data_IF_055592239730
#
_entry.id   IF_055592239730
#
_cell.length_a   1.000
_cell.length_b   1.000
_cell.length_c   1.000
_cell.angle_alpha   90.00
_cell.angle_beta   90.00
_cell.angle_gamma   90.00
#
_symmetry.space_group_name_H-M   'P 1'
#
loop_
_entity.id
_entity.type
_entity.pdbx_description
1 polymer ?
#
# COMPACT_ATOMS: atom_id res chain seq x y z
N UNK A 1 -14.41 16.42 18.63
CA UNK A 1 -14.60 14.89 19.41
C UNK A 1 -14.06 14.27 18.55
N UNK A 2 -13.41 12.80 18.99
CA UNK A 2 -13.15 11.81 17.72
C UNK A 2 -13.90 10.47 18.33
N UNK A 3 -14.59 9.84 17.50
CA UNK A 3 -14.87 8.51 17.82
C UNK A 3 -13.81 7.41 16.93
N UNK A 4 -13.26 6.47 17.69
CA UNK A 4 -12.71 5.55 17.16
C UNK A 4 -12.94 4.48 17.76
N UNK A 5 -13.17 3.22 17.20
CA UNK A 5 -13.50 1.97 17.42
C UNK A 5 -12.58 1.43 16.40
N UNK A 6 -12.34 0.09 16.60
CA UNK A 6 -11.62 -1.14 15.92
C UNK A 6 -12.75 -2.61 16.31
N UNK A 7 -13.17 -2.70 15.62
CA UNK A 7 -14.16 -3.80 15.16
C UNK A 7 -12.81 -5.14 14.76
N UNK A 8 -13.39 -5.72 16.22
CA UNK A 8 -12.10 -6.94 15.66
C UNK A 8 -12.41 -7.99 14.35
N UNK A 9 -11.17 -8.58 14.06
CA UNK A 9 -11.11 -9.06 13.06
C UNK A 9 -11.51 -10.91 13.46
N UNK A 10 -12.12 -11.33 12.33
CA UNK A 10 -12.78 -13.06 12.56
C UNK A 10 -12.33 -13.68 13.50
N UNK A 11 -10.82 -13.70 13.87
CA UNK A 11 -10.07 -14.51 14.50
C UNK A 11 -9.92 -13.59 16.18
N UNK A 12 -10.32 -12.19 16.19
CA UNK A 12 -10.62 -11.68 17.32
C UNK A 12 -9.12 -10.45 17.56
N UNK A 13 -8.44 -9.99 16.54
CA UNK A 13 -7.73 -10.06 16.55
C UNK A 13 -8.02 -7.82 16.49
N UNK A 14 -7.39 -7.01 17.60
CA UNK A 14 -7.98 -5.77 17.64
C UNK A 14 -6.82 -4.86 18.14
N UNK A 15 -6.65 -3.14 17.82
CA UNK A 15 -5.22 -2.17 17.97
C UNK A 15 -5.63 -1.39 18.67
N UNK A 16 -5.19 -0.72 18.76
CA UNK A 16 -5.43 0.73 19.42
C UNK A 16 -5.46 2.12 18.26
N UNK A 17 -5.66 3.64 19.07
CA UNK A 17 -6.06 4.97 18.38
C UNK A 17 -4.40 4.73 17.12
N UNK A 18 -5.15 5.37 15.99
CA UNK A 18 -4.12 5.67 15.03
C UNK A 18 -4.59 5.02 13.75
N UNK A 19 -5.68 4.39 13.62
CA UNK A 19 -6.18 3.57 12.36
C UNK A 19 -5.20 3.18 11.94
N UNK A 20 -5.82 2.18 10.32
CA UNK A 20 -4.75 1.34 9.51
C UNK A 20 -3.80 1.45 9.49
N UNK A 21 -2.93 2.00 9.09
CA UNK A 21 -2.01 3.07 8.47
C UNK A 21 -0.56 2.87 9.77
N UNK A 22 -0.96 2.93 11.16
CA UNK A 22 -0.29 3.04 12.06
C UNK A 22 -0.10 1.62 12.99
N UNK A 23 -1.71 1.03 12.55
CA UNK A 23 -1.83 -0.05 13.08
C UNK A 23 -1.01 -1.59 12.32
N UNK A 24 -1.89 -2.00 11.14
CA UNK A 24 -1.78 -2.36 10.18
C UNK A 24 -1.80 -2.39 9.33
N UNK A 25 -1.19 -1.24 8.92
CA UNK A 25 -0.93 -0.78 7.08
C UNK A 25 1.01 -0.57 7.61
N UNK A 26 0.93 0.91 6.87
CA UNK A 26 2.50 1.51 6.08
C UNK A 26 3.32 0.96 6.95
N UNK A 27 3.37 1.89 8.38
CA UNK A 27 4.24 1.45 9.74
C UNK A 27 4.64 0.13 9.79
N UNK A 28 3.77 -1.07 9.96
CA UNK A 28 4.18 -2.25 10.19
C UNK A 28 4.69 -3.03 8.93
N UNK A 29 4.18 -3.03 7.90
CA UNK A 29 4.64 -3.44 6.85
C UNK A 29 5.97 -2.47 6.14
N UNK A 30 6.16 -1.55 6.43
CA UNK A 30 7.11 -0.74 6.57
C UNK A 30 8.78 -1.53 7.70
N UNK A 31 8.48 -1.83 8.75
CA UNK A 31 9.33 -1.65 9.67
C UNK A 31 9.77 -3.51 9.54
N UNK A 32 8.43 -4.29 8.85
CA UNK A 32 9.09 -5.69 8.27
C UNK A 32 9.80 -6.07 7.10
N UNK A 33 9.35 -4.76 6.04
CA UNK A 33 9.75 -4.70 4.84
C UNK A 33 11.95 -4.56 5.21
N UNK A 34 11.63 -3.46 6.14
CA UNK A 34 13.35 -3.09 6.46
C UNK A 34 13.79 -3.82 7.33
N UNK A 35 13.35 -5.14 8.34
CA UNK A 35 13.65 -6.01 8.06
C UNK A 35 14.32 -7.71 7.37
N UNK A 36 13.42 -7.37 6.03
CA UNK A 36 13.89 -8.00 4.85
C UNK A 36 15.20 -7.69 4.49
N UNK A 37 15.23 -6.15 4.10
CA UNK A 37 16.29 -5.44 3.68
C UNK A 37 17.45 -5.48 4.62
N UNK A 38 17.11 -5.74 6.03
CA UNK A 38 18.79 -6.27 6.86
C UNK A 38 19.31 -7.80 6.49
N UNK A 39 18.27 -8.66 5.96
CA UNK A 39 18.32 -9.78 6.08
C UNK A 39 19.15 -9.56 4.63
N UNK A 40 19.50 -8.61 3.45
CA UNK A 40 20.01 -8.76 2.27
C UNK A 40 21.35 -7.68 3.07
N UNK A 41 21.19 -7.07 3.88
CA UNK A 41 22.20 -6.15 3.93
C UNK A 41 23.26 -6.91 4.79
N UNK A 42 22.70 -7.95 5.61
CA UNK A 42 23.83 -8.97 6.03
C UNK A 42 24.54 -9.89 5.30
N UNK A 43 23.52 -10.30 4.04
CA UNK A 43 24.78 -10.79 3.05
C UNK A 43 25.39 -10.26 2.48
N UNK A 44 25.09 -8.76 1.62
CA UNK A 44 25.86 -8.08 1.49
C UNK A 44 27.44 -7.48 1.76
N UNK A 45 27.18 -7.22 3.15
CA UNK A 45 28.48 -6.84 3.83
C UNK A 45 29.39 -7.91 4.16
N UNK A 46 29.86 -9.08 4.14
CA UNK A 46 30.64 -10.32 3.84
C UNK A 46 31.43 -9.68 2.99
N UNK A 47 31.16 -9.28 1.54
CA UNK A 47 31.40 -8.88 -0.02
C UNK A 47 31.96 -7.44 0.62
N UNK A 48 32.17 -6.46 1.73
CA UNK A 48 32.86 -5.45 2.02
C UNK A 48 33.35 -5.58 3.18
N UNK A 49 33.88 -6.83 3.74
CA UNK A 49 34.65 -7.22 4.26
C UNK A 49 34.36 -7.73 6.14
N UNK A 50 33.01 -7.62 6.18
CA UNK A 50 32.14 -7.90 7.55
C UNK A 50 32.61 -9.51 8.11
N UNK A 51 32.90 -9.47 9.01
CA UNK A 51 33.20 -11.23 9.26
C UNK A 51 32.44 -11.45 10.52
N UNK A 52 32.00 -12.71 10.12
CA UNK A 52 30.83 -13.48 11.47
C UNK A 52 30.36 -15.09 10.90
N UNK A 53 31.00 -15.73 12.08
CA UNK A 53 30.94 -17.06 12.05
C UNK A 53 29.70 -17.89 11.26
N UNK A 54 28.71 -17.44 12.04
CA UNK A 54 26.97 -18.33 11.97
C UNK A 54 26.37 -18.03 10.84
N UNK A 55 25.59 -18.85 10.22
CA UNK A 55 24.39 -17.93 9.38
C UNK A 55 23.25 -17.57 10.18
N UNK A 56 23.50 -16.42 10.23
CA UNK A 56 21.93 -15.36 10.73
C UNK A 56 20.57 -15.68 10.48
N UNK A 57 19.99 -16.01 11.57
CA UNK A 57 18.56 -16.60 11.84
C UNK A 57 17.91 -15.97 12.35
N UNK A 58 16.51 -15.36 11.37
CA UNK A 58 15.36 -14.28 11.99
C UNK A 58 14.70 -14.80 12.92
N UNK A 59 14.18 -14.15 13.74
CA UNK A 59 13.80 -14.54 15.02
C UNK A 59 12.16 -13.23 14.56
N UNK A 60 10.81 -14.56 14.16
CA UNK A 60 10.05 -13.32 14.19
C UNK A 60 8.97 -12.85 15.12
N UNK A 61 8.73 -13.70 16.52
CA UNK A 61 8.82 -13.29 17.34
C UNK A 61 9.14 -11.47 18.20
N UNK A 62 10.86 -11.76 18.02
CA UNK A 62 11.90 -10.62 18.67
C UNK A 62 11.07 -9.43 17.22
N UNK A 63 10.94 -9.67 16.06
CA UNK A 63 10.33 -8.66 15.14
C UNK A 63 9.10 -8.37 15.60
N UNK A 64 8.21 -8.80 16.02
CA UNK A 64 6.91 -8.87 16.25
C UNK A 64 6.89 -7.52 17.53
N UNK A 65 7.56 -8.61 18.51
CA UNK A 65 7.57 -7.50 19.64
C UNK A 65 7.84 -6.57 19.70
N UNK A 66 9.09 -5.90 19.10
CA UNK A 66 9.88 -4.34 18.95
C UNK A 66 8.88 -3.70 17.78
N UNK A 67 8.01 -4.30 16.99
CA UNK A 67 7.20 -3.58 16.33
C UNK A 67 6.13 -3.04 17.14
N UNK A 68 5.09 -3.91 17.46
CA UNK A 68 4.26 -3.85 18.42
C UNK A 68 4.48 -2.55 19.46
N UNK A 69 5.72 -2.77 20.57
CA UNK A 69 6.01 -1.78 21.16
C UNK A 69 6.12 -0.84 20.35
N UNK A 70 6.72 -0.39 19.49
CA UNK A 70 6.57 0.81 18.51
C UNK A 70 5.37 1.58 18.18
N UNK A 71 4.68 0.59 17.70
CA UNK A 71 2.72 0.81 17.63
C UNK A 71 2.34 1.34 18.58
N UNK A 72 2.43 0.51 20.07
CA UNK A 72 1.87 0.92 21.42
C UNK A 72 2.29 2.13 22.02
N UNK A 73 3.86 2.75 21.44
CA UNK A 73 3.90 4.32 21.76
C UNK A 73 3.36 5.39 20.89
N UNK A 74 3.40 5.27 19.33
CA UNK A 74 2.22 5.84 18.25
C UNK A 74 0.85 6.00 19.14
N UNK A 75 0.22 4.93 19.46
CA UNK A 75 -1.26 4.87 20.16
C UNK A 75 -1.29 5.79 21.06
N UNK A 76 -0.38 5.75 22.07
CA UNK A 76 0.08 6.69 23.49
C UNK A 76 0.15 8.02 22.74
N UNK A 77 0.94 8.28 21.77
CA UNK A 77 1.25 9.43 21.54
C UNK A 77 0.29 10.29 20.81
N UNK A 78 -0.78 9.59 20.18
CA UNK A 78 -1.74 10.16 19.67
C UNK A 78 -3.28 10.28 20.61
N UNK A 79 -3.43 10.09 21.71
CA UNK A 79 -4.00 9.95 23.14
C UNK A 79 -3.95 11.32 23.41
N UNK A 80 -2.28 11.36 23.72
CA UNK A 80 -1.62 12.54 24.45
C UNK A 80 -2.02 13.89 23.65
N UNK A 81 -1.51 13.51 22.22
CA UNK A 81 -1.84 14.89 21.37
C UNK A 81 -3.32 15.58 20.89
N UNK A 82 -4.04 14.72 21.56
CA UNK A 82 -5.57 14.77 21.26
C UNK A 82 -6.02 15.66 22.61
N UNK A 83 -5.68 14.90 23.37
CA UNK A 83 -5.63 15.96 25.51
C UNK A 83 -5.04 17.09 24.92
N UNK A 84 -4.04 17.01 25.01
CA UNK A 84 -2.75 18.51 24.48
C UNK A 84 -4.03 19.57 23.98
N UNK A 85 -4.76 19.39 22.71
CA UNK A 85 -5.24 19.76 22.26
C UNK A 85 -6.81 20.09 22.42
N UNK A 86 -6.86 19.74 23.83
CA UNK A 86 -8.66 19.68 24.19
C UNK A 86 -9.40 19.27 23.46
N UNK A 87 -9.51 18.04 22.56
CA UNK A 87 -9.86 17.14 21.58
C UNK A 87 -10.50 15.94 22.62
N UNK A 88 -11.97 15.60 23.03
CA UNK A 88 -12.27 14.60 23.00
C UNK A 88 -12.03 13.65 22.75
N UNK A 89 -11.98 12.80 22.99
CA UNK A 89 -11.45 11.39 22.14
C UNK A 89 -12.45 9.71 22.88
N UNK A 90 -13.27 9.46 22.57
CA UNK A 90 -14.02 8.20 22.50
C UNK A 90 -13.96 7.18 22.08
N UNK A 91 -13.16 5.96 22.73
CA UNK A 91 -13.03 4.70 22.26
C UNK A 91 -14.58 3.99 22.32
N UNK A 92 -15.30 4.27 21.00
CA UNK A 92 -16.57 3.99 20.87
C UNK A 92 -16.92 4.27 19.84
N UNK A 93 -17.45 2.79 18.80
CA UNK A 93 -18.64 2.89 17.24
C UNK A 93 -19.91 3.82 17.88
N UNK A 94 -19.59 4.85 16.83
CA UNK A 94 -20.13 5.68 16.15
C UNK A 94 -21.23 5.59 15.03
N UNK A 95 -22.73 5.78 15.25
CA UNK A 95 -23.41 5.42 14.35
C UNK A 95 -24.61 6.67 14.33
N UNK A 96 -25.27 6.88 13.18
CA UNK A 96 -25.99 8.12 13.38
C UNK A 96 -27.23 7.68 13.51
N UNK A 97 -28.33 8.49 14.33
CA UNK A 97 -29.29 7.97 14.96
C UNK A 97 -30.59 8.97 14.37
N UNK A 98 -30.21 10.19 13.91
CA UNK A 98 -31.03 11.80 13.49
C UNK A 98 -30.34 12.30 13.14
N UNK A 99 -30.37 13.63 12.44
CA UNK A 99 -29.78 14.62 11.68
C UNK A 99 -29.15 14.97 13.21
N UNK A 100 -27.69 15.66 12.80
CA UNK A 100 -27.14 15.88 14.25
C UNK A 100 -26.49 15.30 15.17
N UNK A 101 -27.02 13.78 15.24
CA UNK A 101 -27.14 13.29 16.26
C UNK A 101 -26.10 11.85 16.14
N UNK A 102 -25.31 11.74 17.08
CA UNK A 102 -24.79 10.24 16.79
C UNK A 102 -24.98 9.65 18.26
N UNK A 103 -24.76 8.09 18.17
CA UNK A 103 -25.22 7.01 19.30
C UNK A 103 -23.44 6.31 19.49
N UNK A 104 -22.95 6.40 20.35
CA UNK A 104 -21.88 6.19 20.49
C UNK A 104 -21.77 5.31 21.41
N UNK A 105 -21.29 3.84 21.13
CA UNK A 105 -21.25 2.38 21.63
C UNK A 105 -20.12 1.97 22.11
N UNK A 106 -19.96 2.12 23.61
CA UNK A 106 -18.53 1.20 23.89
C UNK A 106 -18.38 0.24 23.98
N UNK A 107 -16.67 -0.68 24.01
CA UNK A 107 -16.40 -2.04 23.94
C UNK A 107 -17.13 -2.85 25.24
N UNK A 108 -17.64 -2.50 26.31
CA UNK A 108 -18.71 -2.44 27.16
C UNK A 108 -20.60 -2.74 26.83
N UNK A 109 -20.40 -2.43 25.71
CA UNK A 109 -21.99 -2.22 25.53
C UNK A 109 -22.77 -0.91 26.22
N UNK A 110 -21.94 -0.04 26.67
CA UNK A 110 -22.57 1.07 26.93
C UNK A 110 -22.90 2.09 26.40
N UNK A 111 -24.02 2.98 26.11
CA UNK A 111 -24.40 3.67 25.52
C UNK A 111 -24.58 4.95 25.63
N UNK A 112 -23.76 6.08 24.55
CA UNK A 112 -23.91 7.71 24.59
C UNK A 112 -24.37 8.41 23.24
N UNK A 113 -25.35 9.20 23.94
CA UNK A 113 -25.73 9.79 23.00
C UNK A 113 -24.77 11.54 22.69
N UNK A 114 -24.26 12.11 21.19
CA UNK A 114 -23.70 13.38 21.08
C UNK A 114 -24.45 13.59 20.38
N UNK A 115 -24.04 15.32 19.73
CA UNK A 115 -25.00 16.67 19.08
C UNK A 115 -23.51 17.25 17.95
N UNK A 116 -23.98 17.44 17.37
CA UNK A 116 -22.73 18.14 16.69
C UNK A 116 -23.01 19.42 15.37
N UNK A 117 -22.36 20.38 15.23
CA UNK A 117 -22.75 21.13 14.00
C UNK A 117 -22.92 20.05 13.02
N UNK A 118 -21.20 19.91 12.98
CA UNK A 118 -20.59 19.05 11.71
C UNK A 118 -19.73 18.11 12.29
N UNK A 119 -20.03 17.34 10.83
CA UNK A 119 -19.59 15.45 10.90
C UNK A 119 -18.65 15.61 9.71
N UNK A 120 -17.35 14.41 9.98
CA UNK A 120 -16.74 14.28 9.61
C UNK A 120 -16.42 12.91 9.17
N UNK A 121 -16.59 12.21 8.12
CA UNK A 121 -16.72 10.91 7.75
C UNK A 121 -14.99 10.45 7.83
N UNK A 122 -14.59 9.57 8.92
CA UNK A 122 -13.23 8.96 8.25
C UNK A 122 -13.15 7.73 8.85
N UNK A 123 -14.14 6.68 8.43
CA UNK A 123 -13.86 5.58 9.03
C UNK A 123 -13.04 4.37 8.39
N UNK A 124 -12.45 4.99 7.33
CA UNK A 124 -11.22 3.94 7.06
C UNK A 124 -12.14 2.48 5.74
N UNK A 125 -10.84 1.99 5.66
CA UNK A 125 -11.93 0.17 4.76
C UNK A 125 -10.90 -0.64 6.01
N UNK A 126 -11.81 -2.10 5.69
CA UNK A 126 -11.30 -3.54 6.25
C UNK A 126 -11.34 -4.20 5.78
N UNK A 127 -10.12 -5.54 5.23
CA UNK A 127 -9.56 -6.34 4.68
C UNK A 127 -11.12 -7.28 3.67
N UNK A 128 -11.10 -7.27 3.28
CA UNK A 128 -12.23 -8.12 1.71
C UNK A 128 -11.71 -9.52 1.61
N UNK A 129 -12.75 -10.83 2.47
CA UNK A 129 -12.72 -12.49 2.42
C UNK A 129 -13.32 -12.70 1.48
N UNK A 130 -12.69 -13.56 0.52
CA UNK A 130 -13.75 -14.71 -0.21
C UNK A 130 -14.90 -14.76 -0.55
N UNK A 131 -15.38 -15.17 1.04
CA UNK A 131 -16.78 -15.74 0.83
C UNK A 131 -16.71 -17.31 0.78
N UNK A 132 -15.89 -17.83 0.42
CA UNK A 132 -15.61 -18.94 0.39
C UNK A 132 -15.14 -20.13 2.12
N UNK A 133 -15.88 -21.29 2.45
CA UNK A 133 -15.47 -22.32 3.41
C UNK A 133 -14.11 -22.10 4.01
N UNK A 134 -14.20 -21.82 5.10
CA UNK A 134 -13.13 -21.93 6.03
C UNK A 134 -12.13 -20.54 5.90
N UNK A 135 -12.58 -19.55 5.12
CA UNK A 135 -11.62 -18.05 4.12
C UNK A 135 -11.72 -17.23 6.09
N UNK A 136 -12.46 -17.04 6.84
CA UNK A 136 -12.46 -16.30 8.25
C UNK A 136 -12.55 -17.08 9.06
N UNK A 137 -12.40 -18.59 9.39
CA UNK A 137 -11.91 -19.44 10.43
C UNK A 137 -10.12 -19.44 10.52
N UNK A 138 -10.10 -20.04 9.21
CA UNK A 138 -8.43 -20.42 9.25
C UNK A 138 -7.40 -19.39 8.09
N UNK A 139 -7.70 -18.50 7.63
CA UNK A 139 -6.98 -17.42 7.07
C UNK A 139 -6.84 -15.96 7.59
N UNK A 140 -5.92 -15.71 7.73
CA UNK A 140 -5.28 -13.95 8.23
C UNK A 140 -5.66 -13.18 7.20
N UNK A 141 -5.50 -12.54 7.55
CA UNK A 141 -5.60 -10.82 6.45
C UNK A 141 -4.42 -9.95 7.18
N UNK A 142 -4.17 -8.59 6.54
CA UNK A 142 -3.11 -8.05 6.60
C UNK A 142 -3.49 -7.44 8.19
N UNK A 143 -4.62 -7.38 8.70
CA UNK A 143 -5.14 -6.66 9.93
C UNK A 143 -4.77 -7.84 11.19
N UNK A 144 -4.04 -8.86 11.07
CA UNK A 144 -3.79 -10.23 11.81
C UNK A 144 -2.27 -10.10 11.70
N UNK A 145 -1.67 -10.20 10.91
CA UNK A 145 -0.24 -10.02 10.55
C UNK A 145 0.50 -9.86 10.71
N UNK A 146 0.33 -8.85 11.14
CA UNK A 146 1.63 -7.74 11.97
C UNK A 146 2.04 -7.72 13.23
N UNK A 147 0.84 -8.46 13.98
CA UNK A 147 0.60 -8.64 15.49
C UNK A 147 0.89 -10.53 15.51
N UNK A 148 0.92 -11.22 14.68
CA UNK A 148 0.70 -12.89 14.81
C UNK A 148 1.30 -13.21 15.60
N UNK A 149 1.17 -13.96 16.79
CA UNK A 149 1.76 -14.27 17.99
C UNK A 149 2.68 -15.41 17.53
N UNK A 150 2.87 -16.07 16.60
CA UNK A 150 4.24 -17.06 15.97
C UNK A 150 4.10 -16.89 14.04
N UNK A 151 5.53 -17.37 14.04
CA UNK A 151 6.00 -17.36 12.62
C UNK A 151 5.25 -17.88 11.31
N UNK A 152 4.87 -17.37 10.72
CA UNK A 152 3.81 -17.96 9.70
C UNK A 152 3.63 -19.43 9.11
N UNK A 153 5.12 -20.02 9.03
CA UNK A 153 5.73 -20.86 8.44
C UNK A 153 5.21 -20.41 6.99
N UNK A 154 5.19 -21.60 6.02
CA UNK A 154 5.03 -21.91 4.54
C UNK A 154 3.50 -21.08 3.99
N UNK A 155 3.83 -20.10 4.06
CA UNK A 155 2.21 -18.76 3.30
C UNK A 155 2.24 -18.84 2.21
N UNK A 156 0.85 -19.11 1.76
CA UNK A 156 0.16 -18.71 0.46
C UNK A 156 -0.69 -17.73 1.07
N UNK A 157 -0.36 -16.45 0.11
CA UNK A 157 -1.01 -15.31 -0.34
C UNK A 157 -1.71 -15.04 -1.59
N UNK A 158 -2.52 -14.91 -0.90
CA UNK A 158 -3.74 -14.99 -1.69
C UNK A 158 -4.40 -13.49 -2.56
N UNK A 159 -3.96 -12.80 -3.82
CA UNK A 159 -4.28 -11.53 -3.93
C UNK A 159 -2.96 -11.00 -4.61
N UNK A 160 -3.48 -9.85 -5.58
CA UNK A 160 -2.19 -9.60 -6.09
C UNK A 160 -1.91 -7.78 -6.04
N UNK A 161 -2.43 -7.30 -5.05
CA UNK A 161 -2.16 -5.86 -4.99
C UNK A 161 -0.86 -5.11 -4.24
N UNK A 162 -0.87 -4.54 -3.97
CA UNK A 162 0.37 -4.01 -3.06
C UNK A 162 0.26 -4.28 -2.16
N UNK A 163 -0.61 -4.67 -0.97
CA UNK A 163 -0.18 -5.33 0.42
C UNK A 163 -0.02 -6.50 0.27
N UNK A 164 -0.58 -7.62 -1.10
CA UNK A 164 -0.10 -8.97 -1.42
C UNK A 164 1.29 -9.19 -1.37
N UNK A 165 1.73 -8.44 -2.73
CA UNK A 165 3.14 -8.70 -3.30
C UNK A 165 4.37 -7.79 -1.77
N UNK A 166 4.02 -6.86 -1.27
CA UNK A 166 4.65 -6.10 -0.30
C UNK A 166 4.86 -7.08 1.05
N UNK A 167 3.80 -8.02 1.27
CA UNK A 167 3.67 -9.30 2.67
C UNK A 167 4.46 -10.49 1.78
N UNK A 168 3.88 -10.69 0.73
CA UNK A 168 5.13 -11.74 -0.19
C UNK A 168 6.44 -11.83 0.18
N UNK A 169 6.85 -10.39 -0.33
CA UNK A 169 8.18 -10.13 0.07
C UNK A 169 8.83 -9.90 0.72
N UNK A 170 8.24 -9.23 1.80
CA UNK A 170 8.77 -8.98 3.24
C UNK A 170 8.93 -10.50 3.62
N UNK A 171 8.21 -11.47 3.94
CA UNK A 171 7.98 -13.11 4.57
C UNK A 171 9.22 -13.86 3.53
N UNK A 172 9.14 -13.41 2.37
CA UNK A 172 10.35 -14.64 1.88
C UNK A 172 11.53 -13.83 1.83
N UNK A 173 12.37 -12.19 2.23
CA UNK A 173 12.88 -12.12 2.83
C UNK A 173 13.32 -12.50 4.19
N UNK A 174 12.64 -12.70 4.74
CA UNK A 174 12.73 -12.86 5.80
C UNK A 174 13.53 -14.90 6.38
N UNK A 175 13.15 -15.01 4.92
CA UNK A 175 13.59 -16.73 4.64
C UNK A 175 12.77 -17.73 4.72
N UNK A 176 11.03 -17.27 5.20
CA UNK A 176 9.91 -17.93 4.38
C UNK A 176 9.80 -18.50 3.17
N UNK A 177 8.86 -19.59 3.07
CA UNK A 177 8.67 -20.53 1.94
C UNK A 177 7.18 -19.85 1.67
N UNK A 178 7.32 -19.01 0.48
CA UNK A 178 6.28 -18.13 0.14
C UNK A 178 5.47 -18.09 -1.47
N UNK A 179 4.42 -18.46 -1.32
CA UNK A 179 3.67 -18.50 -3.33
C UNK A 179 2.92 -17.62 -2.86
N UNK A 180 2.24 -16.46 -4.08
CA UNK A 180 1.49 -15.80 -4.55
C UNK A 180 0.59 -16.30 -5.26
N UNK A 181 -0.69 -16.63 -5.26
CA UNK A 181 -1.70 -16.95 -5.82
C UNK A 181 -2.57 -15.54 -6.44
N UNK A 182 -2.63 -15.38 -7.95
CA UNK A 182 -3.07 -14.29 -8.43
C UNK A 182 -3.58 -14.76 -9.98
N UNK A 183 -5.15 -13.92 -9.54
CA UNK A 183 -6.71 -14.30 -10.13
C UNK A 183 -6.22 -13.67 -11.93
N UNK A 184 -5.73 -12.85 -11.87
CA UNK A 184 -5.17 -12.24 -13.28
C UNK A 184 -4.04 -11.15 -13.99
N UNK A 185 -3.64 -10.15 -13.05
CA UNK A 185 -2.37 -9.42 -13.52
C UNK A 185 -2.27 -8.99 -11.95
N UNK A 186 -1.18 -8.45 -12.13
CA UNK A 186 -0.39 -7.88 -11.19
C UNK A 186 -0.92 -6.31 -11.03
N UNK A 187 -0.84 -5.84 -9.53
CA UNK A 187 -1.03 -4.36 -9.22
C UNK A 187 -1.57 -3.24 -10.14
N UNK A 188 -3.07 -4.42 -10.34
CA UNK A 188 -4.40 -3.38 -10.87
C UNK A 188 -4.08 -2.18 -10.78
N UNK A 189 -3.67 -1.22 -11.98
CA UNK A 189 -4.42 0.11 -11.83
C UNK A 189 -2.76 1.13 -11.88
N UNK A 190 -1.74 0.03 -11.53
CA UNK A 190 -0.59 0.48 -12.06
C UNK A 190 -0.08 0.30 -13.31
N UNK A 191 1.12 0.79 -13.58
CA UNK A 191 1.77 0.91 -14.84
C UNK A 191 2.03 -0.73 -14.85
N UNK A 192 1.60 -1.46 -15.97
CA UNK A 192 1.97 -3.25 -15.83
C UNK A 192 3.38 -3.49 -16.19
N UNK A 193 3.93 -2.66 -17.16
CA UNK A 193 5.45 -3.17 -17.38
C UNK A 193 6.37 -3.16 -15.87
N UNK A 194 5.84 -2.12 -15.07
CA UNK A 194 6.79 -2.15 -13.94
C UNK A 194 5.72 -2.86 -13.14
N UNK A 195 4.71 -3.79 -13.13
CA UNK A 195 4.30 -4.57 -12.26
C UNK A 195 4.86 -5.88 -12.48
N UNK A 196 4.89 -5.85 -13.62
CA UNK A 196 5.53 -7.26 -14.28
C UNK A 196 7.30 -7.58 -13.79
N UNK A 197 7.59 -6.38 -13.87
CA UNK A 197 9.20 -6.40 -13.74
C UNK A 197 9.10 -6.60 -11.72
N UNK A 198 8.54 -6.32 -10.97
CA UNK A 198 8.29 -6.56 -9.76
C UNK A 198 7.92 -7.62 -9.84
N UNK A 199 7.13 -8.54 -10.28
CA UNK A 199 7.00 -9.79 -10.18
C UNK A 199 7.80 -10.72 -10.37
N UNK A 200 8.59 -10.44 -11.34
CA UNK A 200 10.12 -11.68 -12.09
C UNK A 200 11.39 -11.23 -10.97
N UNK A 201 11.62 -10.12 -10.76
CA UNK A 201 12.09 -9.74 -9.52
C UNK A 201 11.95 -10.65 -8.17
N UNK A 202 10.29 -10.35 -7.87
CA UNK A 202 10.18 -11.47 -6.55
C UNK A 202 10.12 -13.24 -7.09
N UNK A 203 9.82 -13.74 -8.45
CA UNK A 203 10.08 -15.00 -8.81
C UNK A 203 11.40 -15.09 -8.49
N UNK A 204 12.33 -14.40 -9.11
CA UNK A 204 14.22 -14.69 -9.39
C UNK A 204 14.72 -14.87 -7.92
N UNK A 205 13.91 -14.11 -6.67
CA UNK A 205 14.29 -14.14 -5.55
C UNK A 205 13.23 -14.80 -4.40
N UNK A 206 13.43 -16.17 -5.19
CA UNK A 206 12.53 -17.28 -3.94
C UNK A 206 10.26 -17.01 -4.13
N UNK A 207 10.04 -16.35 -4.59
CA UNK A 207 8.39 -15.55 -4.18
C UNK A 207 7.80 -16.72 -5.06
N UNK A 208 7.40 -18.06 -5.15
CA UNK A 208 6.45 -18.87 -6.05
C UNK A 208 5.27 -17.82 -6.36
N UNK A 209 4.74 -18.03 -7.96
CA UNK A 209 3.64 -17.17 -8.52
C UNK A 209 2.74 -18.80 -8.84
N UNK A 210 1.57 -18.62 -8.38
CA UNK A 210 0.57 -19.62 -9.17
C UNK A 210 -1.03 -18.18 -9.79
N UNK A 211 -0.48 -18.31 -11.21
CA UNK A 211 -1.07 -17.41 -12.09
C UNK A 211 -2.44 -18.17 -12.58
N UNK A 212 -3.45 -17.27 -12.44
CA UNK A 212 -4.62 -17.75 -13.18
C UNK A 212 -6.09 -18.67 -12.36
N UNK A 213 -5.18 -18.62 -10.92
CA UNK A 213 -6.18 -19.48 -9.93
C UNK A 213 -6.86 -18.28 -9.22
N UNK A 214 -8.27 -18.75 -8.20
CA UNK A 214 -8.85 -18.34 -7.14
C UNK A 214 -9.03 -19.26 -5.75
N UNK A 215 -8.62 -19.84 -4.76
CA UNK A 215 -9.16 -20.03 -4.20
C UNK A 215 -10.57 -20.74 -3.81
N UNK A 216 -11.13 -21.76 -3.44
CA UNK A 216 -12.89 -22.54 -3.67
C UNK A 216 -13.42 -22.95 -2.14
N UNK A 217 -12.12 -23.57 -1.62
CA UNK A 217 -12.29 -23.99 -0.22
C UNK A 217 -10.85 -23.62 0.26
N UNK A 218 -10.67 -23.82 2.05
CA UNK A 218 -9.70 -23.47 3.03
C UNK A 218 -10.32 -24.91 4.13
N UNK A 219 -9.17 -25.86 3.98
CA UNK A 219 -9.34 -27.09 5.24
C UNK A 219 -8.91 -26.83 6.19
N UNK A 220 -8.80 -26.87 7.56
CA UNK A 220 -7.96 -27.01 8.36
C UNK A 220 -7.25 -28.88 8.59
N UNK A 221 -6.10 -29.18 8.62
CA UNK A 221 -5.86 -30.09 8.34
C UNK A 221 -5.10 -30.92 10.04
N UNK A 222 -4.07 -29.85 10.43
CA UNK A 222 -4.14 -29.85 11.89
C UNK A 222 -4.08 -28.55 12.72
N UNK A 223 -4.79 -28.46 13.75
CA UNK A 223 -4.34 -26.92 14.61
C UNK A 223 -3.23 -27.06 14.93
N UNK A 224 -2.72 -25.64 15.44
CA UNK A 224 -1.27 -25.14 15.73
C UNK A 224 -0.61 -23.79 15.60
N UNK A 225 0.16 -23.59 16.28
CA UNK A 225 0.95 -22.19 15.94
C UNK A 225 2.51 -22.37 15.42
N UNK A 226 2.69 -22.19 13.73
CA UNK A 226 1.21 -22.80 13.12
C UNK A 226 0.79 -23.65 12.49
N UNK A 227 -0.39 -23.89 12.32
CA UNK A 227 -0.99 -25.35 12.22
C UNK A 227 -0.99 -25.73 10.53
N UNK A 228 -1.34 -26.84 10.15
CA UNK A 228 -1.43 -27.13 8.60
C UNK A 228 -2.75 -26.70 7.96
N UNK A 229 -2.98 -26.28 6.62
CA UNK A 229 -3.90 -25.62 6.06
C UNK A 229 -3.74 -26.37 4.59
N UNK A 230 -5.15 -26.95 4.16
CA UNK A 230 -5.11 -27.54 2.28
C UNK A 230 -6.06 -26.36 1.68
N UNK A 231 -5.59 -25.98 1.16
CA UNK A 231 -6.19 -25.21 0.18
C UNK A 231 -6.25 -25.85 -1.37
N UNK A 232 -7.89 -25.45 -1.58
CA UNK A 232 -8.13 -25.86 -2.73
C UNK A 232 -8.52 -24.65 -3.83
N UNK A 233 -8.31 -24.53 -5.20
CA UNK A 233 -8.06 -23.68 -6.02
C UNK A 233 -8.94 -23.99 -7.70
N UNK A 234 -9.42 -23.52 -7.80
CA UNK A 234 -9.82 -23.31 -9.61
C UNK A 234 -9.11 -22.73 -10.43
N UNK A 235 -8.47 -22.84 -11.16
CA UNK A 235 -8.25 -22.18 -12.73
C UNK A 235 -9.02 -21.25 -13.24
N UNK A 236 -8.99 -19.80 -13.43
CA UNK A 236 -9.67 -18.78 -14.09
C UNK A 236 -10.34 -18.85 -15.72
N UNK A 237 -9.39 -19.97 -16.15
CA UNK A 237 -8.93 -20.17 -17.48
C UNK A 237 -9.85 -21.87 -18.15
N UNK A 238 -9.91 -22.55 -16.96
CA UNK A 238 -10.32 -23.97 -17.07
C UNK A 238 -10.87 -24.65 -16.15
N UNK A 239 -11.03 -26.17 -16.17
CA UNK A 239 -11.26 -26.82 -15.28
C UNK A 239 -10.41 -27.43 -14.07
N UNK A 240 -9.42 -26.99 -13.80
CA UNK A 240 -7.94 -27.26 -13.24
C UNK A 240 -8.47 -27.24 -11.92
N UNK A 241 -7.78 -28.30 -11.38
CA UNK A 241 -8.09 -27.73 -9.48
C UNK A 241 -6.57 -27.92 -9.08
N UNK A 242 -6.24 -26.82 -8.57
CA UNK A 242 -4.66 -26.75 -7.68
C UNK A 242 -5.38 -27.29 -6.19
N UNK A 243 -4.46 -28.09 -5.85
CA UNK A 243 -4.26 -28.52 -4.02
C UNK A 243 -3.16 -28.47 -3.56
N UNK A 244 -2.73 -27.45 -2.47
CA UNK A 244 -1.51 -27.59 -1.59
C UNK A 244 -2.07 -27.28 -0.87
N UNK A 245 -0.66 -27.82 0.53
CA UNK A 245 -0.62 -27.39 1.93
C UNK A 245 -0.02 -26.27 1.78
N UNK A 246 -0.50 -25.24 3.34
CA UNK A 246 0.95 -24.14 4.11
C UNK A 246 0.19 -24.18 5.22
N UNK A 247 1.33 -23.47 6.05
CA UNK A 247 0.90 -23.40 7.75
C UNK A 247 0.18 -21.96 7.60
N UNK A 248 0.38 -21.11 6.79
CA UNK A 248 -0.47 -19.88 7.00
C UNK A 248 -1.06 -19.82 5.20
N UNK A 249 -2.23 -18.87 5.44
CA UNK A 249 -2.98 -18.46 4.69
C UNK A 249 -2.77 -16.90 4.98
N UNK A 250 -2.45 -15.84 3.72
CA UNK A 250 -3.13 -14.40 3.59
C UNK A 250 -3.84 -14.16 2.47
N UNK A 251 -4.99 -13.61 3.14
CA UNK A 251 -6.11 -13.24 1.99
C UNK A 251 -5.72 -11.44 2.14
N UNK A 252 -5.47 -10.92 0.67
CA UNK A 252 -4.90 -9.71 0.63
C UNK A 252 -5.90 -9.22 -0.54
N UNK A 253 -6.83 -9.10 -0.71
CA UNK A 253 -7.98 -9.16 -2.12
C UNK A 253 -8.31 -8.03 -2.63
N UNK A 254 -8.04 -6.73 -1.47
CA UNK A 254 -9.34 -6.03 -1.77
C UNK A 254 -9.67 -5.46 -0.24
N UNK A 255 -10.25 -4.62 -0.08
CA UNK A 255 -11.15 -3.57 1.17
C UNK A 255 -12.28 -3.32 0.90
N UNK A 256 -13.09 -3.08 1.87
CA UNK A 256 -14.58 -2.35 1.93
C UNK A 256 -14.59 -1.50 2.58
N UNK A 257 -15.58 -0.82 2.14
CA UNK A 257 -15.17 0.40 2.87
C UNK A 257 -16.41 0.51 4.16
N UNK A 258 -16.16 0.89 5.61
CA UNK A 258 -16.55 1.24 6.14
C UNK A 258 -17.97 2.22 6.45
N UNK A 259 -18.85 1.81 5.68
CA UNK A 259 -19.84 3.32 5.61
C UNK A 259 -21.51 2.63 5.60
N UNK A 260 -21.93 1.08 5.71
CA UNK A 260 -22.71 0.57 6.09
C UNK A 260 -23.68 0.63 6.88
N UNK A 261 -22.96 0.38 7.90
CA UNK A 261 -23.23 0.53 9.40
C UNK A 261 -23.19 1.00 10.54
N UNK A 262 -22.80 2.75 9.90
CA UNK A 262 -22.88 3.64 10.81
C UNK A 262 -24.35 4.69 10.58
N UNK A 263 -25.13 4.37 9.93
CA UNK A 263 -26.57 4.92 10.16
C UNK A 263 -26.38 5.84 9.28
N UNK A 264 -25.83 5.90 8.14
CA UNK A 264 -25.96 6.88 6.66
C UNK A 264 -27.32 7.08 5.97
N UNK A 265 -27.77 5.80 5.70
CA UNK A 265 -29.52 6.30 5.70
C UNK A 265 -30.05 7.00 6.56
N UNK A 266 -29.80 6.81 7.48
CA UNK A 266 -31.04 7.59 8.51
C UNK A 266 -30.69 9.15 8.40
N UNK A 267 -29.77 9.33 8.15
CA UNK A 267 -29.46 11.03 7.98
C UNK A 267 -29.45 11.27 6.56
N UNK A 268 -29.92 10.90 5.46
CA UNK A 268 -29.82 10.95 4.31
C UNK A 268 -28.29 11.00 3.19
N UNK A 269 -27.41 10.69 3.90
CA UNK A 269 -25.95 10.62 3.19
C UNK A 269 -25.90 9.52 2.08
N UNK A 270 -25.91 9.81 0.81
CA UNK A 270 -25.76 8.82 -0.29
C UNK A 270 -24.33 8.14 -0.58
N UNK A 271 -24.19 7.08 -0.53
CA UNK A 271 -23.22 6.19 -0.91
C UNK A 271 -23.54 5.65 -2.52
N UNK A 272 -21.99 5.48 -2.92
CA UNK A 272 -22.15 4.45 -4.30
C UNK A 272 -22.31 2.70 -4.11
N UNK A 273 -23.42 2.13 -4.25
CA UNK A 273 -24.28 0.87 -3.55
C UNK A 273 -22.76 -0.25 -4.17
N UNK A 274 -22.05 0.03 -5.44
CA UNK A 274 -21.52 -0.77 -5.58
C UNK A 274 -20.13 -1.12 -4.77
N UNK A 275 -19.67 0.21 -4.63
CA UNK A 275 -17.89 0.07 -3.75
C UNK A 275 -18.11 0.05 -2.56
N UNK A 276 -19.10 0.76 -1.95
CA UNK A 276 -19.82 1.19 -0.57
C UNK A 276 -18.85 2.35 -0.94
N UNK A 277 -18.20 3.68 -1.55
CA UNK A 277 -17.77 5.14 -1.27
C UNK A 277 -18.58 5.78 -1.30
N UNK A 278 -17.94 7.05 -0.97
CA UNK A 278 -18.67 7.95 -0.27
C UNK A 278 -18.65 9.33 -1.63
N UNK A 279 -19.92 9.27 -2.27
CA UNK A 279 -19.51 10.59 -3.39
C UNK A 279 -19.56 12.05 -2.19
N UNK A 280 -18.28 12.78 -2.90
CA UNK A 280 -18.29 14.20 -2.08
C UNK A 280 -18.00 15.33 -3.65
N UNK A 281 -17.82 16.08 -3.24
CA UNK A 281 -17.50 17.49 -3.86
C UNK A 281 -15.97 17.54 -3.80
N UNK A 282 -15.50 19.07 -4.33
CA UNK A 282 -14.13 18.91 -4.18
C UNK A 282 -13.48 19.63 -2.90
N UNK A 283 -14.66 20.01 -2.06
CA UNK A 283 -14.33 20.37 -0.76
C UNK A 283 -14.40 19.37 0.52
N UNK A 284 -14.78 18.12 -0.31
CA UNK A 284 -14.81 16.93 0.51
C UNK A 284 -16.51 16.88 1.40
N UNK A 285 -16.96 17.70 1.17
CA UNK A 285 -19.01 17.73 1.36
C UNK A 285 -19.33 16.73 1.13
N UNK A 286 -20.26 15.76 1.68
CA UNK A 286 -21.07 15.11 0.78
C UNK A 286 -22.32 15.17 0.39
N UNK A 287 -23.64 14.67 0.09
CA UNK A 287 -25.01 15.24 -0.21
C UNK A 287 -25.33 15.84 1.39
N UNK A 288 -24.99 15.97 2.15
CA UNK A 288 -25.56 16.53 3.01
C UNK A 288 -25.00 17.78 3.86
N UNK A 289 -25.11 19.00 4.08
CA UNK A 289 -24.34 20.33 4.01
C UNK A 289 -23.78 19.90 5.11
N UNK A 290 -23.98 19.56 6.42
CA UNK A 290 -23.47 19.23 7.28
C UNK A 290 -21.99 18.18 7.82
N UNK A 291 -22.05 17.13 6.65
CA UNK A 291 -21.67 16.01 6.32
C UNK A 291 -20.63 15.97 5.53
N UNK A 292 -19.09 15.99 5.89
CA UNK A 292 -18.09 15.76 5.16
C UNK A 292 -17.38 14.09 5.00
N UNK A 293 -16.72 13.81 4.24
CA UNK A 293 -15.75 12.55 4.59
C UNK A 293 -14.72 13.06 3.62
N UNK A 294 -13.56 12.13 4.40
CA UNK A 294 -12.01 12.00 4.01
C UNK A 294 -11.24 10.64 3.84
N UNK A 295 -10.09 10.54 3.50
CA UNK A 295 -9.91 9.52 3.41
C UNK A 295 -10.18 8.13 2.32
N UNK A 296 -10.20 7.10 2.84
CA UNK A 296 -10.23 6.05 1.59
C UNK A 296 -11.70 5.49 1.51
N UNK A 297 -12.52 6.12 2.47
CA UNK A 297 -14.36 6.22 1.69
C UNK A 297 -14.45 6.96 0.68
N UNK A 298 -13.73 7.94 0.83
CA UNK A 298 -14.05 8.73 -0.97
C UNK A 298 -14.17 8.38 -2.20
N UNK A 299 -15.04 8.38 -2.66
CA UNK A 299 -15.46 7.60 -4.06
C UNK A 299 -14.40 8.32 -5.35
N UNK A 300 -13.85 7.36 -5.87
CA UNK A 300 -12.83 8.30 -6.94
C UNK A 300 -11.42 8.61 -6.49
N UNK A 301 -10.92 8.61 -5.45
CA UNK A 301 -10.34 8.93 -4.78
C UNK A 301 -8.76 8.35 -4.42
N UNK A 302 -7.78 8.61 -3.71
CA UNK A 302 -6.52 7.57 -3.57
C UNK A 302 -7.03 8.30 -2.33
N UNK A 303 -6.25 6.33 -1.58
CA UNK A 303 -6.57 5.39 -0.63
C UNK A 303 -5.04 5.38 -0.05
N UNK A 304 -4.73 6.69 0.44
CA UNK A 304 -3.12 6.91 0.85
C UNK A 304 -3.16 8.05 2.07
N UNK A 305 -2.32 7.20 3.38
CA UNK A 305 -2.85 8.55 4.11
C UNK A 305 -1.96 9.34 4.34
N UNK A 306 -0.70 10.04 3.98
CA UNK A 306 -0.66 11.72 3.32
C UNK A 306 -1.97 12.25 2.51
N UNK A 307 -2.67 11.53 1.73
CA UNK A 307 -4.23 12.39 1.26
C UNK A 307 -4.50 12.36 2.33
N UNK A 308 -5.25 11.44 3.23
CA UNK A 308 -6.13 11.75 3.87
C UNK A 308 -6.07 12.86 4.93
N UNK A 309 -4.73 12.89 5.70
CA UNK A 309 -3.97 13.62 6.32
C UNK A 309 -4.02 14.77 5.89
N UNK A 310 -3.54 15.14 4.32
CA UNK A 310 -4.08 17.06 3.47
C UNK A 310 -5.40 16.87 3.74
N UNK A 311 -6.47 16.06 2.98
CA UNK A 311 -7.56 16.51 3.22
C UNK A 311 -8.22 16.75 4.40
N UNK A 312 -7.89 15.75 5.68
CA UNK A 312 -8.60 16.78 6.87
C UNK A 312 -7.92 17.49 7.35
N UNK A 313 -6.71 17.96 7.35
CA UNK A 313 -5.98 19.47 7.91
C UNK A 313 -6.52 20.56 6.76
N UNK A 314 -6.91 20.68 5.48
CA UNK A 314 -7.37 21.23 4.75
C UNK A 314 -8.69 21.64 5.18
N UNK A 315 -9.42 20.60 5.00
CA UNK A 315 -11.04 20.80 5.44
C UNK A 315 -11.40 21.96 6.59
N UNK A 316 -10.41 21.48 8.01
CA UNK A 316 -10.57 21.60 9.01
C UNK A 316 -10.12 23.65 8.67
N UNK A 317 -8.95 23.94 8.02
CA UNK A 317 -8.86 25.00 7.73
C UNK A 317 -9.78 25.67 6.96
N UNK A 318 -10.55 25.32 6.24
CA UNK A 318 -11.74 25.62 5.35
C UNK A 318 -12.88 26.28 6.32
N UNK A 319 -13.51 25.07 7.31
CA UNK A 319 -14.49 25.39 7.75
C UNK A 319 -14.28 26.27 9.02
N UNK A 320 -13.11 26.32 9.51
CA UNK A 320 -12.95 27.49 10.93
C UNK A 320 -11.80 28.09 11.02
N UNK A 321 -10.88 28.47 10.05
CA UNK A 321 -10.15 28.66 9.45
C UNK A 321 -10.28 29.77 8.55
N UNK A 322 -11.04 30.04 7.69
CA UNK A 322 -11.39 30.98 6.80
C UNK A 322 -10.30 30.82 5.54
N UNK A 323 -9.72 29.59 5.23
CA UNK A 323 -9.05 29.50 3.96
C UNK A 323 -9.73 28.83 3.08
N UNK A 324 -9.13 29.21 1.40
CA UNK A 324 -10.08 28.81 0.10
C UNK A 324 -9.69 27.46 -0.03
N UNK A 325 -8.00 27.12 0.59
CA UNK A 325 -7.52 26.01 -0.37
C UNK A 325 -7.88 24.41 -0.42
N UNK A 326 -8.00 24.04 -1.30
CA UNK A 326 -8.58 22.12 -1.58
C UNK A 326 -7.52 21.41 -1.69
N UNK A 327 -8.03 20.16 -1.44
CA UNK A 327 -6.90 19.04 -1.54
C UNK A 327 -6.55 18.89 -3.19
N UNK A 328 -5.60 18.48 -3.99
CA UNK A 328 -5.07 18.34 -4.73
C UNK A 328 -4.61 17.34 -4.85
N UNK A 329 -5.58 16.06 -5.65
CA UNK A 329 -5.86 14.80 -5.83
C UNK A 329 -5.08 14.46 -7.09
N UNK A 330 -4.63 15.65 -7.78
CA UNK A 330 -3.62 15.11 -9.25
C UNK A 330 -2.29 15.13 -8.96
N UNK A 331 -2.18 13.86 -9.48
CA UNK A 331 -0.52 13.33 -9.79
C UNK A 331 0.44 13.37 -7.93
N UNK A 332 -0.36 12.62 -7.32
CA UNK A 332 -0.18 12.20 -5.80
C UNK A 332 0.65 10.71 -6.24
N UNK A 333 2.26 10.88 -5.56
CA UNK A 333 3.30 10.63 -5.48
C UNK A 333 2.52 8.88 -4.93
N UNK A 334 3.52 7.71 -5.07
CA UNK A 334 3.00 6.47 -4.26
C UNK A 334 4.15 5.26 -4.32
N UNK A 335 4.37 4.94 -3.33
CA UNK A 335 5.39 3.56 -3.55
C UNK A 335 5.26 2.33 -3.08
N UNK A 336 5.30 1.19 -4.03
CA UNK A 336 5.07 0.32 -3.76
C UNK A 336 6.67 -0.87 -2.43
N UNK A 337 6.51 -1.09 -1.32
CA UNK A 337 7.45 -1.48 -0.80
C UNK A 337 7.55 -3.16 -1.06
N UNK A 338 8.12 -3.58 -2.00
CA UNK A 338 8.30 -4.62 -2.76
C UNK A 338 9.86 -5.17 -2.76
N UNK A 339 10.42 -6.37 -2.68
CA UNK A 339 11.80 -6.46 -2.43
C UNK A 339 12.74 -5.70 -3.48
N UNK A 340 12.23 -5.64 -4.76
CA UNK A 340 12.65 -3.98 -5.19
C UNK A 340 11.48 -3.03 -4.98
N UNK A 341 11.90 -2.04 -4.80
CA UNK A 341 10.98 -1.02 -4.35
C UNK A 341 9.99 -0.11 -5.52
N UNK A 342 8.96 0.42 -5.74
CA UNK A 342 8.59 0.47 -6.94
C UNK A 342 7.78 1.83 -6.77
N UNK A 343 9.09 2.99 -6.98
CA UNK A 343 8.02 4.36 -6.92
C UNK A 343 7.39 5.14 -8.15
N UNK A 344 6.28 5.64 -8.18
CA UNK A 344 5.99 6.01 -9.01
C UNK A 344 4.80 7.74 -8.76
N UNK A 345 5.35 8.49 -10.26
CA UNK A 345 3.69 9.77 -9.91
C UNK A 345 3.44 9.93 -11.24
N UNK A 346 2.11 10.26 -11.76
CA UNK A 346 1.53 10.82 -12.83
C UNK A 346 0.65 9.34 -13.15
N UNK A 347 0.55 9.42 -14.25
CA UNK A 347 0.03 8.61 -15.68
C UNK A 347 1.13 7.03 -15.42
N UNK A 348 0.69 5.70 -15.58
CA UNK A 348 0.86 4.78 -16.17
C UNK A 348 1.47 5.02 -17.97
N UNK A 349 1.83 4.34 -18.38
CA UNK A 349 2.09 4.46 -19.99
C UNK A 349 0.61 4.05 -20.59
N UNK A 350 0.33 3.34 -20.65
CA UNK A 350 -1.20 2.39 -21.15
C UNK A 350 -2.22 3.93 -20.83
N UNK A 351 -2.45 3.60 -19.69
CA UNK A 351 -3.13 5.17 -19.00
C UNK A 351 -3.03 6.66 -20.14
N UNK A 352 -1.82 6.90 -19.96
CA UNK A 352 -1.15 7.90 -20.91
C UNK A 352 -1.13 7.77 -22.70
N UNK A 353 -1.44 6.48 -22.94
CA UNK A 353 -1.69 6.12 -24.30
C UNK A 353 -3.08 6.40 -24.87
N UNK A 354 -4.05 5.80 -23.43
CA UNK A 354 -5.76 6.08 -23.56
C UNK A 354 -6.02 7.09 -23.49
N UNK A 355 -5.03 7.78 -22.77
CA UNK A 355 -6.01 9.91 -22.68
C UNK A 355 -5.14 10.39 -23.52
N UNK A 356 -3.75 10.46 -24.09
CA UNK A 356 -3.34 10.88 -25.27
C UNK A 356 -3.27 11.16 -26.60
N UNK A 357 -3.25 9.65 -26.88
CA UNK A 357 -3.13 8.69 -27.59
C UNK A 357 -1.38 8.46 -28.17
N UNK A 358 -0.98 7.08 -28.50
CA UNK A 358 0.28 6.60 -28.72
C UNK A 358 1.80 7.91 -29.77
N UNK A 359 1.03 7.99 -30.11
CA UNK A 359 1.75 8.86 -31.46
C UNK A 359 2.40 10.11 -30.84
N UNK A 360 1.93 10.72 -29.74
CA UNK A 360 1.62 12.09 -29.01
C UNK A 360 2.74 12.03 -27.97
N UNK A 361 3.02 10.47 -27.55
CA UNK A 361 3.59 10.37 -26.13
C UNK A 361 5.07 9.95 -26.53
N UNK A 362 5.85 10.10 -25.72
CA UNK A 362 7.57 10.14 -25.94
C UNK A 362 7.88 8.83 -24.58
N UNK A 363 8.07 8.18 -24.73
CA UNK A 363 8.86 7.17 -23.34
C UNK A 363 10.07 6.84 -23.24
N UNK A 364 10.74 7.91 -22.36
CA UNK A 364 12.50 7.89 -22.28
C UNK A 364 12.73 6.45 -21.38
N UNK A 365 13.46 5.65 -21.55
CA UNK A 365 13.74 4.72 -20.27
C UNK A 365 15.41 4.00 -20.18
N UNK A 366 15.89 3.30 -19.48
CA UNK A 366 17.18 3.13 -19.28
C UNK A 366 16.87 1.89 -17.76
N UNK A 367 17.72 0.65 -17.79
CA UNK A 367 18.26 0.03 -16.60
C UNK A 367 19.36 1.10 -16.68
N UNK A 368 19.66 0.64 -14.55
CA UNK A 368 20.67 1.41 -13.82
C UNK A 368 20.93 -0.15 -12.64
N UNK A 369 21.97 0.08 -12.40
CA UNK A 369 22.67 -0.71 -11.37
C UNK A 369 23.33 0.11 -10.08
N UNK A 370 22.53 -0.09 -8.89
CA UNK A 370 23.12 0.81 -7.89
C UNK A 370 24.42 0.35 -7.45
N UNK A 371 25.33 1.62 -7.10
CA UNK A 371 26.77 1.49 -6.79
C UNK A 371 27.00 0.28 -5.45
N UNK A 372 26.21 0.00 -4.76
CA UNK A 372 25.79 -0.60 -3.30
C UNK A 372 25.89 -1.96 -4.23
N UNK A 373 25.30 -2.51 -5.06
CA UNK A 373 24.84 -3.61 -5.83
C UNK A 373 26.20 -4.32 -6.11
N UNK A 374 27.28 -3.39 -6.90
CA UNK A 374 28.55 -3.84 -7.58
C UNK A 374 29.36 -4.48 -6.81
N UNK A 375 30.00 -4.55 -5.57
CA UNK A 375 30.49 -5.27 -4.97
C UNK A 375 30.21 -6.30 -4.19
N UNK A 376 28.62 -6.63 -3.59
CA UNK A 376 27.95 -7.87 -3.97
C UNK A 376 27.98 -8.87 -5.07
N UNK A 377 27.57 -8.17 -5.52
CA UNK A 377 27.77 -8.65 -7.67
C UNK A 377 26.46 -9.26 -8.12
N UNK A 378 25.47 -8.51 -7.70
CA UNK A 378 23.75 -8.96 -7.27
C UNK A 378 23.02 -7.92 -8.19
N UNK A 379 22.31 -8.76 -8.99
CA UNK A 379 20.60 -7.47 -9.09
C UNK A 379 21.54 -6.71 -10.79
N UNK A 380 22.41 -7.01 -11.17
CA UNK A 380 22.58 -6.10 -12.86
C UNK A 380 21.78 -6.05 -13.64
N UNK A 381 21.32 -4.78 -14.39
CA UNK A 381 20.20 -4.95 -15.58
C UNK A 381 18.78 -5.14 -14.94
N UNK A 382 18.98 -4.46 -13.53
CA UNK A 382 17.69 -4.98 -12.35
C UNK A 382 16.29 -3.66 -12.74
N UNK A 383 17.25 -2.97 -12.20
CA UNK A 383 16.96 -1.84 -11.65
C UNK A 383 16.55 -0.63 -13.04
N UNK A 384 14.96 0.32 -13.54
CA UNK A 384 14.89 0.60 -14.19
C UNK A 384 14.47 1.81 -13.65
N UNK A 385 14.18 3.02 -14.89
CA UNK A 385 13.53 4.35 -14.86
C UNK A 385 12.77 4.13 -16.23
N UNK A 386 12.01 4.90 -16.10
CA UNK A 386 11.19 5.88 -16.81
C UNK A 386 10.71 6.64 -16.51
N UNK A 387 10.02 7.37 -17.82
CA UNK A 387 9.50 8.69 -17.61
C UNK A 387 8.87 8.77 -19.25
N UNK A 388 7.77 9.14 -18.66
CA UNK A 388 6.47 9.24 -20.06
C UNK A 388 6.29 10.73 -19.90
N UNK A 389 6.56 11.63 -21.28
CA UNK A 389 6.36 12.88 -21.86
C UNK A 389 5.41 13.16 -23.04
N UNK A 390 4.66 13.97 -22.61
CA UNK A 390 3.40 14.18 -23.78
C UNK A 390 4.00 15.46 -24.40
N UNK A 391 4.40 14.82 -26.25
CA UNK A 391 5.18 15.82 -27.02
C UNK A 391 4.41 16.78 -27.40
N UNK A 392 3.33 17.21 -27.22
CA UNK A 392 2.39 18.16 -27.37
C UNK A 392 2.10 19.47 -25.88
N UNK A 393 2.72 19.05 -25.48
CA UNK A 393 3.19 20.08 -23.86
C UNK A 393 4.49 20.33 -23.97
N UNK A 394 5.25 20.34 -24.83
CA UNK A 394 6.55 20.40 -24.56
C UNK A 394 7.44 19.59 -23.81
N UNK A 395 7.27 18.24 -24.44
CA UNK A 395 7.47 16.78 -23.75
C UNK A 395 7.45 17.41 -22.14
N UNK A 396 6.50 17.67 -21.63
CA UNK A 396 5.72 17.71 -19.77
C UNK A 396 6.02 16.14 -19.82
N UNK A 397 6.73 15.80 -18.51
CA UNK A 397 6.94 14.86 -17.93
C UNK A 397 5.63 14.66 -17.46
N UNK A 398 4.72 13.42 -17.39
CA UNK A 398 3.08 12.87 -17.67
C UNK A 398 3.08 12.12 -16.60
N UNK A 399 3.92 11.27 -16.60
CA UNK A 399 4.57 9.74 -15.87
C UNK A 399 6.09 9.67 -15.23
N UNK A 400 6.05 9.55 -14.25
CA UNK A 400 7.27 9.02 -13.65
C UNK A 400 7.07 7.69 -12.70
N UNK A 401 8.00 6.69 -13.32
CA UNK A 401 8.41 5.24 -12.75
C UNK A 401 9.86 4.78 -12.50
N UNK A 402 10.41 4.61 -11.05
CA UNK A 402 11.20 3.92 -10.64
C UNK A 402 11.29 2.68 -10.23
N UNK A 403 11.83 1.82 -10.41
CA UNK A 403 12.07 0.20 -9.76
C UNK A 403 13.47 0.41 -9.45
N UNK A 404 13.74 0.44 -7.96
CA UNK A 404 15.40 0.29 -7.42
C UNK A 404 14.96 0.49 -5.77
N UNK A 405 16.17 0.16 -5.28
CA UNK A 405 16.19 0.51 -3.92
C UNK A 405 15.92 2.19 -3.20
N UNK A 406 15.13 2.51 -2.31
CA UNK A 406 14.90 4.01 -1.87
C UNK A 406 13.75 4.70 -2.90
N UNK A 407 13.09 3.52 -3.48
CA UNK A 407 12.27 4.22 -4.54
C UNK A 407 11.50 5.58 -3.93
N UNK A 408 10.86 5.23 -2.99
CA UNK A 408 9.97 6.27 -2.00
C UNK A 408 10.71 7.87 -2.01
N UNK A 409 12.05 7.25 -1.51
CA UNK A 409 12.97 8.79 -1.50
C UNK A 409 13.39 9.56 -2.90
N UNK A 410 13.64 8.77 -4.10
CA UNK A 410 13.69 9.15 -5.51
C UNK A 410 12.44 9.95 -5.53
N UNK A 411 11.27 9.20 -5.77
CA UNK A 411 10.04 9.75 -6.01
C UNK A 411 9.58 10.77 -5.89
N UNK A 412 9.61 11.11 -4.43
CA UNK A 412 9.04 12.59 -3.64
C UNK A 412 9.26 13.16 -3.76
N UNK A 413 11.07 13.97 -4.54
CA UNK A 413 11.51 15.07 -4.80
C UNK A 413 10.84 15.62 -6.56
N UNK A 414 10.46 14.04 -7.56
CA UNK A 414 10.35 14.92 -8.76
C UNK A 414 8.43 14.67 -8.71
N UNK A 415 7.71 14.21 -8.26
CA UNK A 415 6.67 14.82 -7.65
C UNK A 415 6.37 16.43 -7.60
N UNK A 416 6.94 16.90 -6.67
CA UNK A 416 7.26 18.41 -6.45
C UNK A 416 7.76 19.28 -7.86
N UNK A 417 8.77 18.58 -8.59
CA UNK A 417 8.63 18.40 -10.06
C UNK A 417 7.82 18.85 -10.85
N UNK A 418 6.98 17.40 -10.71
CA UNK A 418 5.57 17.72 -11.98
C UNK A 418 5.01 18.51 -11.36
N UNK A 419 4.66 19.04 -10.16
CA UNK A 419 3.82 19.65 -10.00
C UNK A 419 4.36 21.00 -10.62
N UNK A 420 5.50 21.72 -10.59
CA UNK A 420 5.62 22.64 -11.05
C UNK A 420 5.99 22.61 -12.30
N UNK A 421 5.27 21.65 -13.44
CA UNK A 421 5.17 21.71 -14.48
C UNK A 421 6.68 21.18 -14.89
N UNK A 422 7.48 19.94 -14.41
CA UNK A 422 8.45 19.29 -14.98
C UNK A 422 8.31 19.18 -16.78
N UNK A 423 9.32 19.80 -17.46
CA UNK A 423 9.77 19.09 -18.81
C UNK A 423 10.96 18.13 -19.18
N UNK A 424 11.10 17.61 -19.88
CA UNK A 424 12.30 16.39 -20.27
C UNK A 424 13.30 17.82 -20.55
N UNK A 425 13.69 19.21 -21.41
CA UNK A 425 14.52 19.49 -21.02
C UNK A 425 15.15 19.81 -19.72
N UNK A 426 13.83 20.58 -19.49
CA UNK A 426 14.45 21.26 -17.28
C UNK A 426 14.77 19.84 -16.81
N UNK A 427 14.63 18.44 -17.25
CA UNK A 427 15.05 17.44 -16.28
C UNK A 427 16.55 17.36 -17.13
N UNK A 428 16.71 17.36 -18.25
CA UNK A 428 18.14 17.16 -18.58
C UNK A 428 19.40 18.03 -18.31
N UNK A 429 18.55 19.58 -18.52
CA UNK A 429 19.15 20.94 -17.67
C UNK A 429 19.63 20.63 -16.01
N UNK A 430 18.87 19.23 -15.29
CA UNK A 430 18.94 19.71 -13.93
C UNK A 430 20.77 18.57 -14.25
N UNK A 431 21.82 19.00 -13.21
CA UNK A 431 22.81 18.24 -13.30
C UNK A 431 22.32 17.32 -12.01
N UNK A 432 23.13 15.88 -12.40
CA UNK A 432 22.87 14.79 -11.41
C UNK A 432 23.47 14.80 -10.11
N UNK A 433 23.58 14.04 -8.80
CA UNK A 433 24.23 13.93 -7.71
C UNK A 433 24.85 12.67 -8.20
N UNK A 434 26.60 12.17 -8.18
CA UNK A 434 27.32 11.68 -8.19
C UNK A 434 27.53 11.10 -7.16
N UNK A 435 27.73 9.15 -6.87
CA UNK A 435 26.66 8.68 -7.51
C UNK A 435 25.81 8.26 -6.47
N UNK A 436 24.27 8.14 -7.02
CA UNK A 436 23.48 7.95 -6.79
C UNK A 436 22.64 7.16 -7.85
N UNK A 437 21.57 6.73 -7.34
CA UNK A 437 20.34 5.74 -8.44
C UNK A 437 19.36 7.13 -9.06
N UNK A 438 19.25 7.93 -8.17
CA UNK A 438 18.16 8.87 -8.76
C UNK A 438 18.94 9.87 -10.01
N UNK A 439 20.09 9.90 -10.12
CA UNK A 439 20.79 10.52 -11.05
C UNK A 439 20.58 10.31 -12.26
N UNK A 440 19.85 8.65 -12.67
CA UNK A 440 20.16 8.44 -13.86
C UNK A 440 18.52 9.28 -14.86
N UNK A 441 17.85 9.39 -14.02
CA UNK A 441 16.51 10.38 -14.63
C UNK A 441 17.45 11.68 -15.55
N UNK A 442 18.72 12.32 -15.19
CA UNK A 442 19.22 13.21 -15.44
C UNK A 442 19.81 13.03 -16.83
N UNK A 443 19.89 12.05 -17.47
CA UNK A 443 20.57 11.61 -18.43
C UNK A 443 20.10 10.52 -19.65
N UNK A 444 18.59 10.86 -19.26
CA UNK A 444 18.17 9.70 -20.03
C UNK A 444 17.67 10.40 -21.51
N UNK A 445 18.40 9.42 -22.44
CA UNK A 445 18.43 9.61 -23.97
C UNK A 445 17.51 8.77 -24.76
N UNK A 446 17.57 7.34 -24.32
CA UNK A 446 16.95 6.52 -25.04
C UNK A 446 15.28 6.70 -24.78
N UNK A 447 14.77 6.09 -26.18
CA UNK A 447 13.27 6.50 -26.15
C UNK A 447 12.78 4.86 -26.80
N UNK A 448 11.46 4.67 -26.17
CA UNK A 448 11.23 3.27 -26.11
C UNK A 448 10.82 3.17 -27.90
N UNK A 449 10.15 4.25 -28.32
CA UNK A 449 10.22 4.61 -30.42
C UNK A 449 11.14 4.17 -31.00
N UNK A 450 12.67 4.37 -30.37
CA UNK A 450 13.79 4.16 -31.07
C UNK A 450 13.66 2.44 -31.30
N UNK A 451 13.98 1.71 -30.01
CA UNK A 451 13.80 0.33 -29.93
C UNK A 451 15.80 -0.42 -29.95
N UNK A 452 16.45 1.16 -29.05
CA UNK A 452 17.63 0.58 -28.80
C UNK A 452 17.70 0.25 -27.74
N UNK A 453 18.88 -0.50 -27.45
CA UNK A 453 18.71 -1.47 -26.36
C UNK A 453 19.63 -0.61 -25.12
N UNK A 454 18.75 -1.13 -24.07
CA UNK A 454 18.87 -0.27 -22.49
C UNK A 454 19.93 -1.10 -21.58
N UNK A 455 20.75 -2.17 -22.17
CA UNK A 455 21.16 -3.16 -21.46
C UNK A 455 22.45 -2.51 -20.75
N UNK A 456 22.94 -2.21 -19.69
CA UNK A 456 24.12 -1.59 -19.56
C UNK A 456 25.28 -2.41 -19.78
N UNK A 457 26.42 -2.29 -20.04
CA UNK A 457 27.66 -2.88 -20.17
C UNK A 457 28.81 -2.36 -19.51
N UNK A 458 28.65 -2.20 -18.30
CA UNK A 458 29.82 -1.42 -17.51
C UNK A 458 29.70 0.50 -17.52
N UNK A 459 30.35 0.72 -16.33
CA UNK A 459 29.89 2.48 -16.91
C UNK A 459 30.53 3.43 -18.30
#
# INVERSE_FOLDING_TARGET
MVLDYVVPTPLGTSWGLGGTCVNVGCIPKKLMHQAALLGQALQDSRKYGWEYEEQVKHNWDIMVQAIQNYIGSLNWGYRVSLREKSVTYLNSYGEFIEPHKIKATNRKGQVTYHTAETFVLATGERPRYLGIPGDKEYCITSDDLFSLPYCPGKTLVVGASYVALECAGFLAGLGLDVTVMVRSILLRGFDQEMAEKVGAHMETHGVKFIRKFVPVQVEQLEEGTPGRLKVRAKSTEGSEIFEEEYNTVLIAVGRDACTRSIGLETIGVKINEKNGKVPVNDEEQTNVPYVYAIGDILDGKLELTPVAIQAGKLLARRLYGGSSTKCDYINVPTTVFTPLEYGSCGLAEERAVEEYGKQNLEVYHTLFWPLEWAIPGRDNNTCYAKIICSKHDNNRVIGFHVLGPNAGEVTQGFAAAIKCGLTKELLDETIGIHPTCAEVFTTMDITKSSGQDITQRGC
#
